data_IF_648917128092
#
_entry.id   IF_648917128092
#
_cell.length_a   1.000
_cell.length_b   1.000
_cell.length_c   1.000
_cell.angle_alpha   90.00
_cell.angle_beta   90.00
_cell.angle_gamma   90.00
#
_symmetry.space_group_name_H-M   'P 1'
#
loop_
_entity.id
_entity.type
_entity.pdbx_description
1 polymer ?
#
# COMPACT_ATOMS: atom_id res chain seq x y z
N UNK A 1 -6.81 18.03 2.07
CA UNK A 1 -6.25 17.11 2.39
C UNK A 1 -6.70 15.71 1.25
N UNK A 2 -5.68 15.50 0.81
CA UNK A 2 -6.13 14.11 -0.15
C UNK A 2 -5.33 12.86 1.01
N UNK A 3 -6.13 11.84 0.38
CA UNK A 3 -6.26 10.27 0.58
C UNK A 3 -5.03 9.81 0.47
N UNK A 4 -4.53 8.27 0.50
CA UNK A 4 -4.25 7.27 -0.08
C UNK A 4 -3.96 7.33 -1.83
N UNK A 5 -3.12 6.93 -1.79
CA UNK A 5 -3.45 5.81 -3.11
C UNK A 5 -3.29 4.71 -3.36
N UNK A 6 -4.14 4.79 -3.65
CA UNK A 6 -4.16 2.42 -3.71
C UNK A 6 -4.71 1.56 -4.43
N UNK A 7 -3.57 0.96 -4.58
CA UNK A 7 -3.83 -0.17 -5.66
C UNK A 7 -4.61 -1.50 -5.10
N UNK A 8 -5.83 -1.26 -6.02
CA UNK A 8 -6.90 -2.40 -5.38
C UNK A 8 -6.74 -4.12 -6.52
N UNK A 9 -5.96 -5.02 -5.85
CA UNK A 9 -6.07 -5.97 -6.35
C UNK A 9 -6.80 -7.58 -6.67
N UNK A 10 -8.12 -6.99 -7.63
CA UNK A 10 -9.17 -8.45 -6.94
C UNK A 10 -10.01 -8.77 -8.19
N UNK A 11 -10.11 -10.24 -8.53
CA UNK A 11 -10.95 -10.37 -9.61
C UNK A 11 -12.11 -10.34 -9.66
N UNK A 12 -13.12 -10.44 -8.14
CA UNK A 12 -14.12 -10.18 -8.23
C UNK A 12 -14.90 -8.90 -8.73
N UNK A 13 -15.14 -8.66 -9.64
CA UNK A 13 -15.88 -7.41 -10.13
C UNK A 13 -17.03 -6.91 -9.05
N UNK A 14 -17.50 -7.46 -8.12
CA UNK A 14 -18.69 -6.75 -7.71
C UNK A 14 -17.77 -6.16 -6.39
N UNK A 15 -17.19 -7.10 -6.16
CA UNK A 15 -16.39 -6.63 -4.65
C UNK A 15 -15.47 -5.59 -4.83
N UNK A 16 -14.45 -5.40 -5.90
CA UNK A 16 -14.08 -4.46 -6.65
C UNK A 16 -14.75 -2.77 -6.46
N UNK A 17 -16.23 -2.84 -7.13
CA UNK A 17 -16.98 -1.95 -7.26
C UNK A 17 -17.26 -1.34 -5.76
N UNK A 18 -17.17 -2.37 -5.01
CA UNK A 18 -18.25 -1.67 -3.32
C UNK A 18 -16.63 -1.08 -2.67
N UNK A 19 -15.29 -1.86 -3.02
CA UNK A 19 -14.44 -1.44 -2.04
C UNK A 19 -14.24 0.22 -2.73
N UNK A 20 -14.09 -0.03 -4.27
CA UNK A 20 -14.01 1.25 -4.82
C UNK A 20 -14.58 2.42 -3.88
N UNK A 21 -15.74 2.38 -4.61
CA UNK A 21 -17.02 3.38 -3.68
C UNK A 21 -16.68 3.99 -2.53
N UNK A 22 -16.12 3.02 -1.18
CA UNK A 22 -16.21 3.18 -0.08
C UNK A 22 -14.66 4.15 -0.31
N UNK A 23 -13.75 3.39 -1.00
CA UNK A 23 -12.34 4.31 -0.51
C UNK A 23 -12.44 6.27 -0.77
N UNK A 24 -13.38 6.01 -2.49
CA UNK A 24 -13.19 6.49 -3.09
C UNK A 24 -14.12 7.79 -2.49
N UNK A 25 -15.09 7.61 -1.77
CA UNK A 25 -15.96 8.31 -0.50
C UNK A 25 -15.28 9.06 0.49
N UNK A 26 -14.15 8.62 0.53
CA UNK A 26 -13.23 9.35 1.93
C UNK A 26 -12.23 9.87 1.14
N UNK A 27 -12.12 10.22 -0.27
CA UNK A 27 -11.38 10.85 -1.04
C UNK A 27 -9.86 10.14 -1.36
N UNK A 28 -10.01 8.85 -1.38
CA UNK A 28 -8.59 8.29 -1.71
C UNK A 28 -8.41 7.66 -3.18
N UNK A 29 -7.74 8.16 -3.88
CA UNK A 29 -7.59 7.66 -5.26
C UNK A 29 -6.78 6.01 -5.14
N UNK A 30 -8.12 5.02 -6.30
CA UNK A 30 -8.02 3.70 -6.47
C UNK A 30 -7.68 3.73 -7.49
N UNK A 31 -6.72 2.54 -8.11
CA UNK A 31 -6.53 2.37 -9.29
C UNK A 31 -6.32 0.61 -9.20
N UNK A 32 -7.25 -0.26 -10.06
CA UNK A 32 -7.81 -1.99 -10.04
C UNK A 32 -6.83 -2.38 -10.54
N UNK A 33 -6.61 -3.55 -10.77
CA UNK A 33 -5.88 -4.26 -11.35
C UNK A 33 -6.27 -6.19 -10.75
N UNK A 34 -7.28 -6.66 -11.96
CA UNK A 34 -7.93 -7.91 -12.01
C UNK A 34 -7.15 -8.90 -12.01
N UNK A 35 -6.07 -9.00 -12.19
CA UNK A 35 -4.81 -10.69 -12.50
C UNK A 35 -3.60 -9.66 -11.72
N UNK A 36 -3.00 -10.38 -11.74
CA UNK A 36 -1.53 -10.35 -11.38
C UNK A 36 -0.50 -9.93 -12.59
N UNK A 37 -0.60 -10.10 -13.45
CA UNK A 37 0.25 -9.28 -14.59
C UNK A 37 -0.23 -7.94 -14.98
N UNK A 38 -1.80 -7.51 -14.59
CA UNK A 38 -1.85 -6.05 -14.17
C UNK A 38 -1.34 -5.54 -13.25
N UNK A 39 -1.48 -6.14 -11.97
CA UNK A 39 -0.80 -5.38 -10.74
C UNK A 39 0.40 -5.47 -10.72
N UNK A 40 1.18 -6.51 -11.25
CA UNK A 40 2.71 -5.83 -11.36
C UNK A 40 2.82 -4.60 -12.52
N UNK A 41 2.09 -4.65 -13.85
CA UNK A 41 2.66 -3.62 -14.64
C UNK A 41 1.70 -2.07 -14.06
N UNK A 42 0.95 -2.37 -12.88
CA UNK A 42 1.06 -1.26 -11.87
C UNK A 42 1.86 -0.62 -10.94
N UNK A 43 2.56 -1.37 -10.42
CA UNK A 43 3.49 -1.35 -9.20
C UNK A 43 4.90 -1.03 -9.78
N UNK A 44 5.13 -0.97 -11.27
CA UNK A 44 6.03 -0.92 -12.43
C UNK A 44 5.62 0.73 -12.68
N UNK A 45 4.56 1.03 -12.76
CA UNK A 45 4.22 2.06 -13.49
C UNK A 45 4.14 3.32 -12.14
N UNK A 46 3.40 3.36 -11.21
CA UNK A 46 3.51 4.34 -9.84
C UNK A 46 3.66 3.72 -8.98
N UNK A 47 3.82 4.85 -7.66
CA UNK A 47 3.72 4.24 -6.89
C UNK A 47 2.63 4.20 -5.69
N UNK A 48 2.50 3.40 -5.09
CA UNK A 48 0.88 3.55 -3.85
C UNK A 48 1.12 3.62 -2.55
N UNK A 49 0.42 4.21 -2.00
CA UNK A 49 0.50 3.92 -0.73
C UNK A 49 0.11 2.71 0.48
N UNK A 50 -0.64 2.45 -0.31
CA UNK A 50 -1.27 0.56 -0.51
C UNK A 50 -1.86 0.09 -1.15
N UNK A 51 -1.18 -1.42 -0.52
CA UNK A 51 -2.29 -2.35 -1.68
C UNK A 51 -2.86 -2.91 -1.46
N UNK A 52 -4.44 -3.17 -1.81
CA UNK A 52 -5.13 -4.22 -0.98
C UNK A 52 -4.73 -5.50 -2.42
N UNK A 53 -4.54 -6.54 -1.85
CA UNK A 53 -4.36 -7.84 -2.42
C UNK A 53 -5.17 -8.90 -2.54
N UNK A 54 -5.77 -9.75 -3.27
CA UNK A 54 -6.38 -10.72 -3.06
C UNK A 54 -5.26 -12.20 -3.61
N UNK A 55 -5.34 -12.72 -3.14
CA UNK A 55 -3.53 -13.79 -2.73
C UNK A 55 -4.73 -14.96 -3.99
N UNK A 56 -6.15 -15.08 -3.77
CA UNK A 56 -6.48 -16.17 -5.54
C UNK A 56 -7.00 -15.19 -6.20
N UNK A 57 -5.96 -15.27 -7.57
CA UNK A 57 -6.00 -14.48 -8.13
C UNK A 57 -5.75 -15.26 -10.13
N UNK A 58 -6.40 -15.10 -10.75
CA UNK A 58 -6.70 -16.25 -12.17
C UNK A 58 -5.76 -16.45 -12.47
N UNK A 59 -4.40 -16.34 -12.90
CA UNK A 59 -2.92 -16.45 -13.06
C UNK A 59 -2.07 -16.69 -12.47
N UNK A 60 -1.76 -15.97 -11.45
CA UNK A 60 -1.03 -16.23 -10.56
C UNK A 60 -1.24 -16.15 -8.94
N UNK A 61 -0.57 -16.24 -8.18
CA UNK A 61 -1.08 -15.66 -6.92
C UNK A 61 -0.73 -14.54 -5.96
N UNK A 62 -1.39 -13.99 -5.13
CA UNK A 62 -0.99 -12.63 -4.47
C UNK A 62 0.38 -12.65 -4.24
N UNK A 63 1.20 -13.68 -3.79
CA UNK A 63 2.37 -13.97 -2.77
C UNK A 63 3.14 -13.73 -4.37
N UNK A 64 2.94 -14.43 -5.30
CA UNK A 64 4.08 -14.15 -6.46
C UNK A 64 4.21 -12.45 -7.08
N UNK A 65 2.59 -11.90 -6.71
CA UNK A 65 3.07 -10.63 -7.47
C UNK A 65 3.82 -9.72 -5.88
N UNK A 66 3.58 -9.82 -4.44
CA UNK A 66 4.43 -8.95 -3.84
C UNK A 66 6.04 -9.87 -4.04
N UNK A 67 6.32 -10.96 -4.22
CA UNK A 67 7.60 -11.55 -4.65
C UNK A 67 8.34 -11.34 -5.21
N UNK A 68 7.88 -10.49 -6.67
CA UNK A 68 8.33 -10.14 -7.67
C UNK A 68 8.55 -8.24 -7.48
N UNK A 69 7.74 -8.28 -6.93
CA UNK A 69 7.79 -6.44 -6.85
C UNK A 69 8.55 -5.73 -5.65
N UNK A 70 8.86 -7.10 -4.95
CA UNK A 70 9.82 -6.52 -3.87
C UNK A 70 11.00 -6.68 -4.23
N UNK A 71 11.84 -8.11 -5.11
CA UNK A 71 13.00 -7.94 -5.57
C UNK A 71 13.01 -7.30 -6.82
N UNK A 72 12.19 -6.72 -7.46
CA UNK A 72 12.15 -5.38 -8.23
C UNK A 72 12.26 -3.87 -7.68
N UNK A 73 12.02 -4.03 -6.37
CA UNK A 73 12.03 -2.56 -5.07
C UNK A 73 10.82 -1.70 -5.73
N UNK A 74 10.00 -2.55 -6.11
CA UNK A 74 9.18 -1.85 -6.68
C UNK A 74 8.21 -1.54 -5.21
N UNK A 75 7.88 -1.88 -3.71
CA UNK A 75 7.49 -2.26 -3.10
C UNK A 75 8.72 -2.03 -1.74
N UNK A 76 8.49 -0.90 -0.49
CA UNK A 76 9.72 -0.66 0.59
C UNK A 76 8.56 -0.94 1.65
N UNK A 77 9.29 -2.09 2.23
CA UNK A 77 9.00 -2.01 3.81
C UNK A 77 8.49 -0.74 4.41
N UNK A 78 7.34 -0.47 5.27
CA UNK A 78 7.44 0.40 6.31
C UNK A 78 7.91 0.13 7.93
N UNK A 79 8.68 1.23 8.58
CA UNK A 79 8.66 0.66 9.93
C UNK A 79 7.35 1.57 10.71
N UNK A 80 6.51 0.22 11.47
CA UNK A 80 5.46 0.98 12.08
C UNK A 80 5.85 0.27 13.51
N UNK A 81 5.25 1.85 14.87
CA UNK A 81 6.04 1.55 15.57
C UNK A 81 4.81 0.32 16.77
N UNK A 82 5.79 -0.16 17.39
CA UNK A 82 5.60 -1.30 18.09
C UNK A 82 5.45 -2.67 17.74
N UNK A 83 5.70 -2.70 15.75
CA UNK A 83 5.53 -4.09 15.28
C UNK A 83 6.21 -4.36 14.40
N UNK A 84 7.40 -3.06 14.34
CA UNK A 84 8.82 -3.40 13.22
C UNK A 84 8.56 -3.39 11.97
N UNK A 85 9.18 -3.93 10.83
CA UNK A 85 8.62 -3.47 9.35
C UNK A 85 7.92 -4.13 9.00
N UNK A 86 6.97 -3.91 8.05
CA UNK A 86 6.08 -4.22 7.21
C UNK A 86 5.42 -3.54 6.48
N UNK A 87 4.97 -4.64 5.39
CA UNK A 87 4.56 -4.20 3.42
C UNK A 87 3.66 -3.15 3.81
N UNK A 88 3.50 -2.19 2.50
CA UNK A 88 2.10 -1.48 2.70
C UNK A 88 0.84 -2.19 2.02
N UNK A 89 0.77 -3.58 2.73
CA UNK A 89 -0.23 -4.49 1.68
C UNK A 89 -1.41 -4.98 3.13
N UNK A 90 -2.46 -4.97 2.59
CA UNK A 90 -3.29 -5.84 2.66
C UNK A 90 -3.76 -6.66 2.17
N UNK A 91 -3.31 -8.11 3.03
CA UNK A 91 -3.86 -9.12 2.04
C UNK A 91 -5.37 -9.38 2.13
N UNK A 92 -6.15 -10.19 0.82
CA UNK A 92 -7.14 -10.17 1.27
C UNK A 92 -7.32 -12.05 0.75
N UNK A 93 -8.24 -12.77 1.74
CA UNK A 93 -8.26 -14.08 0.98
C UNK A 93 -9.90 -14.70 1.60
N UNK A 94 -10.00 -15.70 0.63
CA UNK A 94 -11.45 -16.51 1.15
C UNK A 94 -10.75 -17.79 1.56
N UNK A 95 -9.47 -18.19 1.23
CA UNK A 95 -8.95 -19.12 2.37
C UNK A 95 -8.18 -18.90 3.38
N UNK A 96 -7.95 -19.74 4.31
CA UNK A 96 -6.97 -19.56 5.90
C UNK A 96 -5.64 -19.42 5.15
N UNK A 97 -4.85 -18.48 5.56
CA UNK A 97 -3.77 -17.72 5.18
C UNK A 97 -2.77 -18.78 6.18
N UNK A 98 -1.42 -19.31 5.69
CA UNK A 98 -0.53 -19.76 6.69
C UNK A 98 0.34 -18.74 7.52
N UNK A 99 1.02 -19.22 8.40
CA UNK A 99 1.32 -18.14 9.01
C UNK A 99 2.93 -18.46 9.17
N UNK A 100 3.34 -19.62 7.84
CA UNK A 100 4.64 -19.29 7.41
C UNK A 100 4.53 -18.15 5.88
N UNK A 101 3.55 -17.86 5.70
CA UNK A 101 3.39 -16.38 4.24
C UNK A 101 3.08 -15.08 5.00
N UNK A 102 2.32 -15.12 6.07
CA UNK A 102 2.56 -14.43 6.89
C UNK A 102 3.64 -13.65 7.32
N UNK A 103 4.62 -14.78 7.56
CA UNK A 103 5.58 -14.54 8.83
C UNK A 103 6.86 -14.08 7.68
N UNK A 104 6.76 -14.69 6.24
CA UNK A 104 7.56 -14.56 5.18
C UNK A 104 7.42 -12.94 4.63
N UNK A 105 6.01 -12.29 4.34
CA UNK A 105 5.70 -10.74 3.71
C UNK A 105 5.45 -9.89 4.52
N UNK A 106 5.20 -9.74 6.64
CA UNK A 106 4.91 -9.32 6.96
C UNK A 106 3.65 -7.90 6.30
N UNK A 107 2.64 -8.43 5.88
CA UNK A 107 1.92 -7.49 5.39
C UNK A 107 1.28 -6.47 6.79
N UNK A 108 0.64 -5.40 6.35
CA UNK A 108 0.15 -4.72 7.25
C UNK A 108 -0.88 -5.24 7.95
N UNK A 109 -2.15 -6.38 7.64
CA UNK A 109 -3.01 -6.76 8.08
C UNK A 109 -3.82 -8.17 6.81
N UNK A 110 -4.04 -8.94 7.41
CA UNK A 110 -4.77 -9.48 6.97
C UNK A 110 -6.36 -9.64 7.11
N UNK A 111 -6.90 -9.79 5.90
CA UNK A 111 -8.37 -9.90 6.38
C UNK A 111 -9.35 -10.93 5.58
N UNK A 112 -9.35 -11.74 6.21
CA UNK A 112 -9.74 -13.07 5.54
C UNK A 112 -11.54 -12.45 4.90
N UNK A 113 -11.98 -13.40 4.01
CA UNK A 113 -13.18 -12.62 3.39
C UNK A 113 -14.50 -13.82 4.19
N UNK A 114 -15.55 -13.50 4.57
CA UNK A 114 -16.02 -11.60 3.82
C UNK A 114 -15.35 -11.16 5.42
N UNK A 115 -14.91 -9.71 5.06
CA UNK A 115 -14.45 -8.79 6.07
C UNK A 115 -15.43 -7.53 6.36
N UNK A 116 -15.02 -7.07 7.05
CA UNK A 116 -15.61 -5.50 7.40
C UNK A 116 -14.99 -4.56 6.49
N UNK A 117 -16.10 -3.62 6.17
CA UNK A 117 -15.42 -2.61 4.64
C UNK A 117 -14.97 -1.73 5.69
N UNK A 118 -15.47 -1.74 7.29
CA UNK A 118 -14.81 -0.70 8.21
C UNK A 118 -12.82 -1.00 8.41
N UNK A 119 -13.33 -2.44 8.67
CA UNK A 119 -11.08 -2.55 8.80
C UNK A 119 -10.67 -2.13 7.86
N UNK A 120 -11.04 -2.27 6.66
CA UNK A 120 -10.56 -1.87 5.87
C UNK A 120 -10.39 -0.23 5.08
N UNK A 121 -10.93 0.35 5.55
CA UNK A 121 -11.30 1.77 5.72
C UNK A 121 -10.30 2.36 6.50
N UNK A 122 -10.35 1.76 7.49
CA UNK A 122 -9.15 2.21 8.72
C UNK A 122 -7.98 1.73 8.03
N UNK A 123 -7.19 1.16 7.75
CA UNK A 123 -6.31 0.65 7.04
C UNK A 123 -5.78 1.94 6.40
N UNK A 124 -6.77 2.17 5.21
CA UNK A 124 -6.85 2.84 4.08
C UNK A 124 -6.09 4.29 4.96
N UNK A 125 -6.98 5.30 6.11
CA UNK A 125 -7.03 5.97 6.64
C UNK A 125 -5.67 6.50 7.21
N UNK A 126 -4.97 4.80 7.64
CA UNK A 126 -3.98 5.09 8.43
C UNK A 126 -2.60 5.80 7.13
N UNK A 127 -2.57 4.57 6.26
CA UNK A 127 -2.11 4.85 5.00
C UNK A 127 -1.41 6.39 4.29
N UNK A 128 -3.30 6.68 4.46
CA UNK A 128 -3.22 8.65 3.88
C UNK A 128 -2.46 9.36 5.21
N UNK A 129 -2.24 9.25 6.65
CA UNK A 129 -1.92 9.68 7.60
C UNK A 129 -0.19 9.65 7.11
N UNK A 130 0.08 8.42 6.95
CA UNK A 130 1.75 8.18 6.89
C UNK A 130 2.00 9.28 6.06
N UNK A 131 1.43 8.85 4.66
CA UNK A 131 1.52 10.16 3.83
C UNK A 131 1.92 11.49 3.96
N UNK A 132 0.91 11.81 4.38
CA UNK A 132 1.23 13.31 5.55
C UNK A 132 2.05 13.39 5.86
N UNK A 133 2.72 12.82 6.52
CA UNK A 133 3.62 13.02 7.91
C UNK A 133 5.40 12.81 7.06
N UNK A 134 5.09 11.86 6.13
CA UNK A 134 6.63 11.97 5.23
C UNK A 134 6.69 12.89 4.02
N UNK A 135 5.69 13.95 3.79
CA UNK A 135 5.60 14.60 2.98
C UNK A 135 5.42 16.04 3.50
N UNK A 136 5.29 16.26 4.80
CA UNK A 136 5.80 17.31 6.25
C UNK A 136 7.47 17.33 6.17
N UNK A 137 7.51 16.05 6.26
CA UNK A 137 9.47 15.99 7.09
C UNK A 137 10.19 16.01 5.96
N UNK A 138 9.64 16.13 4.30
CA UNK A 138 10.84 16.19 3.15
C UNK A 138 10.78 17.81 3.15
N UNK A 139 9.60 18.26 3.32
CA UNK A 139 9.30 20.00 2.73
C UNK A 139 10.51 20.79 3.95
N UNK A 140 10.18 20.03 4.67
CA UNK A 140 11.29 21.11 6.15
C UNK A 140 12.95 20.61 6.10
N UNK A 141 12.85 19.47 5.31
CA UNK A 141 14.66 18.97 5.27
C UNK A 141 15.18 19.83 3.91
N UNK A 142 14.02 20.49 2.99
CA UNK A 142 14.47 20.80 1.48
C UNK A 142 14.61 22.61 1.88
N UNK A 143 14.07 22.70 2.78
CA UNK A 143 14.27 24.19 3.44
C UNK A 143 14.82 24.57 4.23
N UNK A 144 15.83 23.70 4.65
CA UNK A 144 16.90 24.24 6.11
C UNK A 144 18.28 24.04 4.64
N UNK A 145 18.10 23.79 3.77
CA UNK A 145 19.28 23.13 2.99
C UNK A 145 19.86 24.09 2.52
N UNK A 146 19.21 25.10 1.79
CA UNK A 146 19.84 26.48 1.17
C UNK A 146 20.47 27.50 2.13
N UNK A 147 19.80 27.44 3.33
CA UNK A 147 20.39 27.94 4.28
C UNK A 147 21.89 27.99 4.70
N UNK A 148 21.67 26.89 5.08
CA UNK A 148 23.12 26.28 5.57
C UNK A 148 24.43 26.55 4.34
N UNK A 149 24.02 26.27 3.06
CA UNK A 149 25.05 26.82 1.69
C UNK A 149 25.59 27.77 1.85
N UNK A 150 24.16 29.42 2.18
CA UNK A 150 24.85 31.03 2.11
C UNK A 150 25.81 30.96 3.26
N UNK A 151 25.78 30.18 4.66
CA UNK A 151 26.55 30.62 5.59
C UNK A 151 27.87 30.33 5.29
N UNK A 152 28.14 28.71 4.64
CA UNK A 152 29.48 28.56 4.34
C UNK A 152 30.09 29.48 3.55
N UNK A 153 29.54 29.68 2.88
CA UNK A 153 30.10 30.84 1.56
C UNK A 153 30.90 32.41 1.98
N UNK A 154 30.45 32.78 3.05
CA UNK A 154 30.23 34.26 3.91
C UNK A 154 31.22 33.70 4.59
N UNK A 155 31.66 32.61 5.01
CA UNK A 155 32.28 32.10 6.35
C UNK A 155 34.09 32.45 5.35
#
# INVERSE_FOLDING_TARGET
MSGARILLVEDDEVLCDLVKRNLEAREHEVSMAQDAQTALASVRAASYDLIVLDINLPDQTGWDVLRAALNEGRIKPLVVEGQGEKLPVVVLSAVRVSPGRLAEFHPLAYLPKPFLMEALLRLAAEAAQRRTTSDRFEESTQSQKPQHDEEELHA
#
